data_IF_057437654565
#
_entry.id   IF_057437654565
#
_cell.length_a   1.000
_cell.length_b   1.000
_cell.length_c   1.000
_cell.angle_alpha   90.00
_cell.angle_beta   90.00
_cell.angle_gamma   90.00
#
_symmetry.space_group_name_H-M   'P 1'
#
loop_
_entity.id
_entity.type
_entity.pdbx_description
1 polymer ?
#
# COMPACT_ATOMS: atom_id res chain seq x y z
N UNK A 1 -0.85 17.78 28.17
CA UNK A 1 0.53 17.05 28.49
C UNK A 1 0.68 16.57 26.86
N UNK A 2 2.10 17.09 26.71
CA UNK A 2 2.34 16.65 25.30
C UNK A 2 3.06 15.16 25.08
N UNK A 3 2.07 13.97 25.24
CA UNK A 3 2.23 13.15 25.11
C UNK A 3 3.10 12.60 23.49
N UNK A 4 4.69 12.30 23.72
CA UNK A 4 5.60 12.08 23.01
C UNK A 4 5.33 10.95 22.22
N UNK A 5 4.73 10.97 20.62
CA UNK A 5 4.13 9.81 19.96
C UNK A 5 5.54 9.32 19.07
N UNK A 6 6.18 8.19 19.55
CA UNK A 6 7.01 7.64 19.15
C UNK A 6 6.77 6.27 18.22
N UNK A 7 7.10 6.58 16.88
CA UNK A 7 6.94 5.51 15.83
C UNK A 7 7.67 4.92 15.24
N UNK A 8 7.77 3.27 15.33
CA UNK A 8 8.89 2.83 14.57
C UNK A 8 8.28 2.57 13.10
N UNK A 9 8.47 3.13 12.27
CA UNK A 9 8.61 2.75 10.72
C UNK A 9 8.97 1.33 10.57
N UNK A 10 9.85 1.11 10.91
CA UNK A 10 10.89 -0.19 10.91
C UNK A 10 10.48 -1.48 11.50
N UNK A 11 9.22 -1.45 12.20
CA UNK A 11 8.78 -2.19 12.77
C UNK A 11 8.19 -2.86 12.00
N UNK A 12 7.69 -4.65 12.54
CA UNK A 12 6.81 -5.75 11.92
C UNK A 12 5.30 -5.40 11.66
N UNK A 13 5.03 -5.20 13.16
CA UNK A 13 3.69 -4.98 13.60
C UNK A 13 3.31 -3.44 13.40
N UNK A 14 3.68 -2.72 13.05
CA UNK A 14 3.22 -1.27 12.35
C UNK A 14 1.63 -0.81 12.72
N UNK A 15 1.48 -0.20 13.71
CA UNK A 15 0.21 0.31 13.73
C UNK A 15 -0.13 1.92 14.15
N UNK A 16 -0.89 2.83 13.89
CA UNK A 16 -0.94 3.93 14.89
C UNK A 16 -1.83 3.43 16.07
N UNK A 17 -1.31 3.95 17.24
CA UNK A 17 -2.02 3.83 18.21
C UNK A 17 -2.78 4.84 18.88
N UNK A 18 -4.12 4.32 18.85
CA UNK A 18 -5.25 5.14 18.60
C UNK A 18 -6.36 5.04 17.71
N UNK A 19 -5.38 4.29 16.74
CA UNK A 19 -5.99 4.31 15.49
C UNK A 19 -6.82 2.99 14.82
N UNK A 20 -6.20 2.21 15.18
CA UNK A 20 -5.88 0.51 15.33
C UNK A 20 -7.68 0.15 14.67
N UNK A 21 -6.89 -1.11 14.05
CA UNK A 21 -8.19 -1.93 13.95
C UNK A 21 -7.59 -3.35 13.24
N UNK A 22 -9.02 -4.18 13.37
CA UNK A 22 -8.87 -5.48 13.52
C UNK A 22 -8.75 -5.80 12.12
N UNK A 23 -8.30 -4.98 11.13
CA UNK A 23 -8.28 -5.40 9.45
C UNK A 23 -6.27 -4.56 9.52
N UNK A 24 -6.19 -4.05 10.29
CA UNK A 24 -4.68 -4.10 10.57
C UNK A 24 -3.91 -4.96 10.42
N UNK A 25 -3.35 -5.66 8.73
CA UNK A 25 -2.65 -6.82 8.64
C UNK A 25 -1.49 -6.57 7.64
N UNK A 26 -0.48 -7.20 7.56
CA UNK A 26 0.61 -7.06 6.67
C UNK A 26 0.50 -6.54 6.09
N UNK A 27 1.28 -5.53 5.59
CA UNK A 27 1.28 -4.53 4.33
C UNK A 27 1.32 -3.03 4.90
N UNK A 28 0.10 -2.10 3.95
CA UNK A 28 0.38 -0.73 4.86
C UNK A 28 -0.61 -1.18 5.69
N UNK A 29 -1.33 -0.68 7.02
CA UNK A 29 -1.78 -0.72 7.87
C UNK A 29 -2.91 0.29 7.45
N UNK A 30 -4.33 -0.02 7.69
CA UNK A 30 -5.54 0.62 7.99
C UNK A 30 -5.51 2.03 8.67
N UNK A 31 -5.16 1.59 10.33
CA UNK A 31 -4.39 2.81 11.09
C UNK A 31 -3.58 4.23 10.32
N UNK A 32 -2.64 3.47 9.65
CA UNK A 32 -1.72 4.18 8.82
C UNK A 32 -2.56 4.78 7.58
N UNK A 33 -3.09 4.03 6.62
CA UNK A 33 -4.05 4.59 5.58
C UNK A 33 -5.19 5.91 5.94
N UNK A 34 -5.85 5.93 7.26
CA UNK A 34 -6.96 7.03 7.91
C UNK A 34 -5.96 8.17 8.13
N UNK A 35 -4.57 8.59 7.86
CA UNK A 35 -4.13 9.29 8.27
C UNK A 35 -3.58 10.43 7.04
N UNK A 36 -4.00 9.76 5.81
CA UNK A 36 -3.74 10.35 4.81
C UNK A 36 -4.79 9.80 3.75
N UNK A 37 -5.98 9.70 3.81
CA UNK A 37 -6.65 9.46 2.93
C UNK A 37 -7.38 10.42 2.26
N UNK A 38 -7.33 11.61 2.80
CA UNK A 38 -8.33 12.84 2.21
C UNK A 38 -6.99 13.94 1.89
N UNK A 39 -5.74 13.36 1.46
CA UNK A 39 -4.41 14.02 0.53
C UNK A 39 -4.21 13.29 -0.37
N UNK A 40 -3.97 12.05 -0.05
CA UNK A 40 -3.73 10.79 -0.90
C UNK A 40 -4.23 9.79 -1.54
N UNK A 41 -4.44 8.96 -2.37
CA UNK A 41 -4.61 8.18 -2.82
C UNK A 41 -3.88 6.84 -2.22
N UNK A 42 -4.84 5.47 -1.89
CA UNK A 42 -4.70 4.14 -1.31
C UNK A 42 -2.87 3.86 -2.06
N UNK A 43 -2.71 3.95 -3.54
CA UNK A 43 -1.24 3.49 -3.88
C UNK A 43 -0.25 4.90 -2.97
N UNK A 44 -0.04 5.69 -3.76
CA UNK A 44 0.45 6.96 -2.64
C UNK A 44 0.84 6.86 -1.35
N UNK A 45 -0.34 6.60 -0.55
CA UNK A 45 0.20 6.33 0.56
C UNK A 45 0.93 4.91 0.65
N UNK A 46 0.64 3.90 0.08
CA UNK A 46 1.84 2.74 0.18
C UNK A 46 2.58 2.87 -0.36
N UNK A 47 3.28 3.92 -1.57
CA UNK A 47 4.41 4.81 -1.68
C UNK A 47 5.33 5.41 -0.66
N UNK A 48 4.46 6.10 0.07
CA UNK A 48 4.54 6.65 1.11
C UNK A 48 5.36 6.00 2.33
N UNK A 49 4.45 5.21 2.92
CA UNK A 49 4.44 3.75 3.68
C UNK A 49 5.99 3.29 3.47
N UNK A 50 6.06 2.40 2.15
CA UNK A 50 7.26 2.06 1.56
C UNK A 50 8.76 2.48 1.59
N UNK A 51 8.28 4.19 1.68
CA UNK A 51 9.55 5.01 1.48
C UNK A 51 10.13 5.08 3.52
N UNK A 52 9.39 5.60 4.14
CA UNK A 52 9.15 5.48 5.25
C UNK A 52 9.84 4.26 6.17
N UNK A 53 9.01 3.29 5.63
CA UNK A 53 9.88 1.92 6.45
C UNK A 53 11.27 1.86 5.92
N UNK A 54 11.58 2.09 4.89
CA UNK A 54 13.06 2.12 4.18
C UNK A 54 14.05 3.41 5.00
N UNK A 55 13.13 4.21 4.86
CA UNK A 55 14.28 5.22 5.76
C UNK A 55 14.22 5.14 7.51
N UNK A 56 13.84 4.29 7.89
CA UNK A 56 13.80 3.37 9.33
C UNK A 56 15.15 2.38 9.36
N UNK A 57 15.29 1.69 7.72
CA UNK A 57 16.56 0.34 8.17
C UNK A 57 17.61 1.00 7.60
N UNK A 58 19.13 1.11 8.30
CA UNK A 58 19.95 1.10 8.64
C UNK A 58 20.45 1.49 7.18
N UNK A 59 20.79 0.48 6.29
CA UNK A 59 21.00 -0.15 5.30
C UNK A 59 20.28 -0.08 3.74
N UNK A 60 19.64 0.98 4.27
CA UNK A 60 18.39 1.30 2.72
C UNK A 60 18.75 2.66 1.89
N UNK A 61 19.70 3.40 2.31
CA UNK A 61 19.85 4.69 1.76
C UNK A 61 21.44 5.45 2.65
N UNK A 62 21.42 5.93 2.06
CA UNK A 62 23.05 7.21 2.34
C UNK A 62 22.50 8.38 3.42
N UNK A 63 23.21 8.66 3.98
CA UNK A 63 23.45 10.26 5.10
C UNK A 63 24.14 11.19 4.58
N UNK A 64 23.32 12.37 4.24
CA UNK A 64 24.12 13.49 3.57
C UNK A 64 23.36 14.52 4.07
N UNK A 65 24.52 15.50 4.03
CA UNK A 65 23.65 16.90 4.89
C UNK A 65 22.97 16.80 6.11
N UNK A 66 23.46 15.47 6.74
CA UNK A 66 22.41 15.17 7.67
C UNK A 66 20.86 14.66 8.24
N UNK A 67 20.76 14.86 6.45
CA UNK A 67 19.45 14.02 6.26
C UNK A 67 19.94 12.57 5.24
N UNK A 68 18.87 11.74 6.02
CA UNK A 68 18.99 10.21 5.26
C UNK A 68 18.47 10.02 4.30
N UNK A 69 18.82 9.57 2.83
CA UNK A 69 18.40 9.82 1.57
C UNK A 69 18.20 8.13 0.80
N UNK A 70 17.07 8.06 0.49
CA UNK A 70 16.74 6.65 -0.50
C UNK A 70 17.08 6.85 -2.03
N UNK A 71 18.49 6.26 -2.27
CA UNK A 71 19.05 6.10 -3.24
C UNK A 71 18.47 5.04 -4.37
N UNK A 72 17.22 5.15 -4.43
CA UNK A 72 16.83 4.45 -5.17
C UNK A 72 16.71 4.42 -6.55
N UNK A 73 16.68 3.91 -7.33
CA UNK A 73 16.08 4.14 -8.92
C UNK A 73 13.97 3.95 -9.26
N UNK A 74 13.70 4.15 -9.88
CA UNK A 74 12.04 4.07 -10.04
C UNK A 74 12.27 2.43 -10.40
N UNK A 75 13.02 1.79 -11.05
CA UNK A 75 12.90 0.79 -11.22
C UNK A 75 13.11 -0.58 -10.09
N UNK A 76 14.56 0.09 -9.68
CA UNK A 76 15.07 -1.32 -8.46
C UNK A 76 14.08 -0.55 -7.57
N UNK A 77 12.97 0.14 -7.00
CA UNK A 77 11.96 0.35 -6.55
C UNK A 77 10.93 -0.54 -6.50
N UNK A 78 10.55 -0.68 -8.50
CA UNK A 78 9.48 -1.77 -8.89
C UNK A 78 9.73 -2.64 -8.59
N UNK A 79 11.00 -3.68 -8.92
CA UNK A 79 11.88 -5.07 -8.52
C UNK A 79 12.14 -4.97 -6.76
N UNK A 80 12.05 -4.08 -5.91
CA UNK A 80 12.28 -4.29 -4.65
C UNK A 80 10.48 -4.58 -3.91
N UNK A 81 9.92 -3.69 -4.47
CA UNK A 81 8.58 -3.53 -3.82
C UNK A 81 7.38 -3.47 -4.04
N UNK A 82 6.95 -2.39 -5.16
CA UNK A 82 6.22 -2.10 -6.72
C UNK A 82 6.13 -2.92 -7.34
N UNK A 83 6.44 -4.36 -7.56
CA UNK A 83 6.21 -5.68 -8.65
C UNK A 83 4.85 -5.34 -8.99
N UNK A 84 4.68 -5.58 -10.75
CA UNK A 84 3.66 -5.24 -11.62
C UNK A 84 3.17 -4.12 -11.60
N UNK A 85 3.93 -2.81 -10.75
CA UNK A 85 3.39 -1.09 -11.36
C UNK A 85 4.22 -1.14 -12.14
N UNK A 86 3.79 -0.05 -13.42
CA UNK A 86 4.12 0.69 -14.51
C UNK A 86 5.00 0.92 -13.77
N UNK A 87 5.96 1.84 -14.54
CA UNK A 87 7.08 2.94 -14.13
C UNK A 87 6.56 4.63 -13.99
N UNK A 88 5.98 4.46 -15.18
CA UNK A 88 4.64 6.00 -15.24
C UNK A 88 3.61 6.72 -14.07
N UNK A 89 3.31 4.97 -13.27
CA UNK A 89 2.49 5.32 -12.14
C UNK A 89 3.42 5.82 -10.77
N UNK A 90 4.28 5.06 -10.25
CA UNK A 90 5.18 5.40 -9.13
C UNK A 90 5.66 6.75 -9.45
N UNK A 91 6.64 6.86 -10.79
CA UNK A 91 7.01 8.50 -10.61
C UNK A 91 5.78 9.42 -10.63
N UNK A 92 4.53 9.12 -10.78
CA UNK A 92 2.93 10.20 -10.69
C UNK A 92 3.14 10.41 -9.26
N UNK A 93 3.60 9.03 -8.37
CA UNK A 93 3.32 9.00 -6.84
C UNK A 93 4.09 10.12 -6.25
N UNK A 94 5.25 9.35 -6.68
CA UNK A 94 6.55 10.26 -6.11
C UNK A 94 6.90 12.01 -6.49
N UNK A 95 6.58 12.10 -7.69
CA UNK A 95 5.97 13.46 -7.94
C UNK A 95 4.58 14.18 -7.05
N UNK A 96 3.68 13.40 -7.00
CA UNK A 96 2.37 14.10 -5.76
C UNK A 96 2.99 13.88 -4.74
N UNK A 97 3.84 13.31 -3.93
CA UNK A 97 4.28 13.16 -2.18
C UNK A 97 5.21 14.42 -3.15
N UNK A 98 5.90 14.81 -3.46
CA UNK A 98 7.18 15.81 -3.62
C UNK A 98 6.31 17.15 -3.48
N UNK A 99 5.00 17.33 -4.32
CA UNK A 99 4.31 18.53 -4.73
C UNK A 99 3.66 18.84 -3.50
N UNK A 100 3.29 17.42 -2.12
CA UNK A 100 2.53 17.70 -1.00
C UNK A 100 3.27 18.00 0.24
N UNK A 101 4.61 18.38 -0.03
CA UNK A 101 5.71 18.28 0.94
C UNK A 101 5.97 16.76 2.11
N UNK A 102 5.10 15.73 1.83
CA UNK A 102 5.33 14.35 2.40
C UNK A 102 6.85 13.71 1.82
N UNK A 103 7.73 14.45 0.90
CA UNK A 103 9.01 13.76 0.20
C UNK A 103 9.85 15.39 -0.16
N UNK A 104 11.14 15.01 0.50
CA UNK A 104 12.02 16.14 -0.30
C UNK A 104 12.48 15.19 -1.13
N UNK A 105 13.39 15.89 -2.41
CA UNK A 105 13.81 14.83 -3.83
C UNK A 105 14.80 16.32 -4.20
N UNK A 106 16.03 15.46 -4.44
CA UNK A 106 17.20 16.08 -4.70
C UNK A 106 18.21 15.37 -5.72
N UNK A 107 19.25 16.00 -6.39
CA UNK A 107 19.70 15.17 -7.60
C UNK A 107 21.08 15.28 -6.76
N UNK A 108 21.59 14.53 -5.55
CA UNK A 108 22.91 14.70 -4.54
C UNK A 108 23.71 13.60 -5.19
N UNK A 109 23.97 13.33 -6.58
CA UNK A 109 25.08 12.34 -7.03
C UNK A 109 26.54 12.86 -6.69
N UNK A 110 26.64 14.13 -7.14
CA UNK A 110 28.11 14.98 -7.15
C UNK A 110 28.45 14.51 -5.85
N UNK A 111 27.51 15.18 -3.94
CA UNK A 111 27.84 14.77 -3.25
C UNK A 111 28.30 13.30 -2.79
N UNK A 112 27.63 12.32 -3.12
CA UNK A 112 27.09 11.18 -2.83
C UNK A 112 28.67 10.49 -3.44
N UNK A 113 29.44 10.92 -5.01
CA UNK A 113 30.16 9.66 -5.38
C UNK A 113 31.26 11.03 -5.82
N UNK A 114 31.27 12.06 -5.68
CA UNK A 114 32.38 12.55 -6.05
C UNK A 114 32.09 13.56 -7.44
N UNK A 115 32.91 14.42 -7.64
CA UNK A 115 33.35 15.18 -9.09
C UNK A 115 33.81 14.29 -10.64
N UNK A 116 34.72 13.26 -9.65
CA UNK A 116 34.73 12.72 -10.48
C UNK A 116 33.92 11.49 -11.77
N UNK A 117 33.13 11.23 -10.68
CA UNK A 117 31.70 10.80 -11.17
C UNK A 117 30.59 11.44 -11.73
N UNK A 118 30.66 12.77 -11.43
CA UNK A 118 29.53 14.07 -11.55
C UNK A 118 28.96 13.85 -13.25
N UNK A 119 29.44 13.60 -14.34
CA UNK A 119 29.10 13.69 -15.94
C UNK A 119 28.41 12.26 -16.11
N UNK A 120 28.32 11.29 -15.35
CA UNK A 120 28.18 9.68 -15.82
C UNK A 120 26.75 9.91 -15.94
N UNK A 121 26.07 8.86 -17.11
CA UNK A 121 24.49 8.76 -16.96
C UNK A 121 23.57 8.09 -16.28
N UNK A 122 24.23 7.62 -15.53
CA UNK A 122 23.28 7.51 -14.00
C UNK A 122 23.21 8.10 -13.03
N UNK A 123 23.59 9.46 -13.17
CA UNK A 123 23.68 10.49 -12.13
C UNK A 123 22.41 10.94 -12.10
N UNK A 124 21.68 10.79 -12.78
CA UNK A 124 19.89 11.53 -13.15
C UNK A 124 19.43 10.72 -12.35
N UNK A 125 19.89 9.58 -11.24
CA UNK A 125 18.93 9.20 -10.39
C UNK A 125 18.51 10.28 -9.17
N UNK A 126 16.93 10.83 -8.57
CA UNK A 126 16.85 11.27 -7.50
C UNK A 126 16.89 10.63 -6.18
N UNK A 127 17.70 11.25 -5.25
CA UNK A 127 17.31 10.41 -4.20
C UNK A 127 16.10 11.32 -3.12
N UNK A 128 15.81 10.97 -2.90
CA UNK A 128 13.65 10.79 -1.62
C UNK A 128 14.14 11.02 -0.40
N UNK A 129 13.90 11.84 0.48
CA UNK A 129 13.62 11.95 1.85
C UNK A 129 12.91 11.99 2.34
N UNK A 130 11.92 11.00 3.09
CA UNK A 130 10.35 11.61 3.85
C UNK A 130 10.51 12.93 4.86
N UNK A 131 9.61 13.75 4.73
CA UNK A 131 9.75 15.04 5.83
C UNK A 131 8.66 14.19 6.95
N UNK A 132 9.90 13.85 7.90
CA UNK A 132 8.56 13.59 9.15
C UNK A 132 8.28 14.27 9.70
N UNK A 133 8.64 15.67 9.63
CA UNK A 133 7.45 16.70 10.60
C UNK A 133 5.94 16.63 10.23
N UNK A 134 6.11 16.60 8.78
CA UNK A 134 4.70 16.36 7.78
C UNK A 134 3.57 15.11 7.54
N UNK A 135 4.65 14.43 8.23
CA UNK A 135 4.06 12.62 7.84
C UNK A 135 3.67 12.70 9.70
N UNK A 136 4.36 13.30 10.65
CA UNK A 136 3.76 13.10 11.63
C UNK A 136 3.06 14.18 12.47
N UNK A 137 3.03 15.18 11.58
CA UNK A 137 1.79 16.42 11.49
C UNK A 137 0.48 15.77 11.41
N UNK A 138 0.17 14.91 10.35
CA UNK A 138 -0.80 14.81 9.34
C UNK A 138 -1.47 13.58 10.29
N UNK A 139 -0.64 12.52 11.02
CA UNK A 139 -0.88 11.30 12.03
C UNK A 139 -1.65 12.05 13.11
N UNK A 140 -0.81 13.18 13.75
CA UNK A 140 -1.50 14.11 15.20
C UNK A 140 -2.55 14.42 14.73
N UNK A 141 -2.19 15.35 14.09
CA UNK A 141 -4.32 16.13 13.06
C UNK A 141 -4.88 15.13 13.23
N UNK A 142 -4.86 13.97 12.62
CA UNK A 142 -5.74 13.03 12.91
C UNK A 142 -6.16 11.94 14.16
N UNK A 143 -4.75 12.34 15.06
CA UNK A 143 -5.49 11.22 16.19
C UNK A 143 -6.10 12.61 17.25
N UNK A 144 -5.77 14.02 16.82
CA UNK A 144 -6.87 14.92 17.33
C UNK A 144 -8.40 15.00 17.36
N UNK A 145 -8.19 14.77 15.66
CA UNK A 145 -9.92 14.59 15.06
C UNK A 145 -10.85 13.36 15.24
N UNK A 146 -9.68 12.17 15.36
CA UNK A 146 -10.46 11.04 15.90
C UNK A 146 -10.03 10.36 17.18
N UNK A 147 -9.88 11.84 18.01
CA UNK A 147 -10.44 11.32 19.36
C UNK A 147 -11.63 10.93 19.91
N UNK A 148 -11.95 10.46 20.72
CA UNK A 148 -13.33 9.43 20.75
C UNK A 148 -13.97 10.65 21.14
N UNK A 149 -15.29 10.56 19.92
CA UNK A 149 -16.55 11.20 20.01
C UNK A 149 -16.93 9.72 20.27
N UNK A 150 -17.92 9.72 21.60
CA UNK A 150 -18.20 8.47 22.07
C UNK A 150 -18.32 7.35 20.94
N UNK A 151 -18.41 5.80 21.23
CA UNK A 151 -18.81 4.91 20.65
C UNK A 151 -20.37 4.66 20.22
N UNK A 152 -20.87 5.94 20.10
CA UNK A 152 -22.67 6.15 20.13
C UNK A 152 -22.65 6.41 18.61
N UNK A 153 -21.74 7.44 18.11
CA UNK A 153 -21.64 7.88 16.90
C UNK A 153 -21.57 7.49 15.51
N UNK A 154 -21.41 6.12 15.28
CA UNK A 154 -21.33 5.61 14.48
C UNK A 154 -22.12 4.61 14.46
N UNK A 155 -23.73 4.93 13.61
CA UNK A 155 -24.81 4.44 13.59
C UNK A 155 -24.66 3.32 12.39
N UNK A 156 -24.40 1.57 13.51
CA UNK A 156 -25.29 0.47 13.05
C UNK A 156 -26.80 0.99 13.29
N UNK A 157 -27.34 1.63 12.50
CA UNK A 157 -28.73 1.20 11.70
C UNK A 157 -28.54 -0.19 11.68
N UNK A 158 -29.38 -0.85 13.28
CA UNK A 158 -29.47 -2.45 12.86
C UNK A 158 -31.14 -2.23 11.80
N UNK A 159 -30.87 -2.15 10.62
CA UNK A 159 -31.88 -2.65 9.89
C UNK A 159 -32.40 -4.08 10.13
N UNK A 160 -33.50 -4.37 10.87
CA UNK A 160 -33.60 -5.30 11.64
C UNK A 160 -35.16 -5.92 10.49
N UNK A 161 -33.82 -6.74 9.02
CA UNK A 161 -34.54 -7.67 8.94
C UNK A 161 -34.15 -8.90 9.31
N UNK A 162 -34.75 -9.32 10.35
CA UNK A 162 -34.87 -10.36 11.00
C UNK A 162 -36.40 -10.76 10.73
N UNK A 163 -36.13 -11.61 9.33
CA UNK A 163 -37.34 -12.60 9.20
C UNK A 163 -37.40 -13.86 10.06
N UNK A 164 -38.38 -13.73 10.29
CA UNK A 164 -38.82 -14.75 11.55
C UNK A 164 -39.85 -15.21 10.41
N UNK A 165 -39.48 -16.98 10.34
CA UNK A 165 -40.10 -17.91 9.86
C UNK A 165 -40.46 -18.67 10.84
N UNK A 166 -41.53 -18.84 11.88
CA UNK A 166 -41.99 -19.83 12.63
C UNK A 166 -43.32 -20.44 11.94
N UNK A 167 -43.22 -21.12 11.10
CA UNK A 167 -44.78 -21.83 10.89
C UNK A 167 -43.97 -23.06 10.59
N UNK A 168 -44.11 -24.03 11.52
CA UNK A 168 -44.58 -25.84 11.48
C UNK A 168 -46.22 -25.50 10.39
N UNK A 169 -45.97 -26.06 9.49
CA UNK A 169 -46.56 -27.00 9.07
C UNK A 169 -46.37 -27.91 7.90
N UNK A 170 -46.64 -29.01 7.84
CA UNK A 170 -47.32 -30.06 6.40
C UNK A 170 -46.53 -30.27 5.04
N UNK A 171 -46.17 -31.42 4.92
CA UNK A 171 -45.50 -31.83 3.73
C UNK A 171 -46.78 -32.50 3.04
N UNK A 172 -47.18 -31.83 1.83
CA UNK A 172 -47.84 -32.74 0.80
C UNK A 172 -47.02 -33.21 -0.34
N UNK A 173 -46.71 -34.92 -0.49
CA UNK A 173 -46.21 -35.54 -1.60
C UNK A 173 -46.77 -34.52 -3.04
N UNK A 174 -45.97 -34.35 -4.01
CA UNK A 174 -46.36 -34.09 -5.15
C UNK A 174 -45.37 -34.35 -5.97
N UNK A 175 -45.54 -35.10 -6.98
CA UNK A 175 -44.60 -35.68 -8.28
C UNK A 175 -44.51 -34.65 -9.39
N UNK A 176 -43.06 -34.92 -10.15
CA UNK A 176 -43.57 -34.54 -11.51
C UNK A 176 -43.37 -33.28 -12.41
N UNK A 177 -42.47 -32.74 -13.50
CA UNK A 177 -41.55 -33.62 -14.37
C UNK A 177 -41.05 -32.72 -14.67
N UNK A 178 -39.21 -33.45 -15.02
CA UNK A 178 -38.78 -33.27 -16.19
C UNK A 178 -38.62 -32.05 -16.58
N UNK A 179 -37.42 -31.18 -16.62
CA UNK A 179 -36.10 -31.33 -18.14
C UNK A 179 -34.70 -31.09 -17.72
N UNK A 180 -33.51 -31.88 -17.84
CA UNK A 180 -32.33 -31.38 -18.43
C UNK A 180 -32.38 -29.94 -19.27
N UNK A 181 -31.38 -29.49 -19.40
CA UNK A 181 -29.24 -29.28 -19.64
C UNK A 181 -29.15 -28.32 -19.11
N UNK A 182 -27.35 -27.95 -18.81
CA UNK A 182 -26.18 -28.58 -18.71
C UNK A 182 -25.06 -28.14 -17.67
N UNK A 183 -24.26 -28.77 -17.43
CA UNK A 183 -23.00 -28.24 -16.30
C UNK A 183 -22.13 -28.15 -17.61
N UNK A 184 -21.49 -27.26 -17.83
CA UNK A 184 -19.78 -27.41 -18.53
C UNK A 184 -18.91 -27.31 -17.72
N UNK A 185 -18.18 -28.67 -17.62
CA UNK A 185 -17.06 -29.09 -16.94
C UNK A 185 -15.62 -28.99 -18.21
N UNK A 186 -15.28 -27.85 -18.10
CA UNK A 186 -13.68 -27.60 -19.15
C UNK A 186 -12.42 -28.46 -18.98
N UNK A 187 -12.76 -29.73 -19.15
CA UNK A 187 -11.36 -30.62 -18.82
C UNK A 187 -9.90 -29.98 -19.71
N UNK A 188 -8.74 -29.47 -18.88
CA UNK A 188 -7.49 -29.48 -19.65
C UNK A 188 -7.19 -30.69 -20.45
N UNK A 189 -6.70 -29.86 -21.85
CA UNK A 189 -5.67 -31.63 -22.21
C UNK A 189 -4.90 -30.63 -23.02
N UNK A 190 -3.45 -30.61 -23.12
CA UNK A 190 -2.76 -29.34 -23.89
C UNK A 190 -2.97 -30.09 -25.14
N UNK A 191 -2.87 -29.29 -26.13
CA UNK A 191 -2.48 -29.73 -27.28
C UNK A 191 -1.43 -30.30 -28.20
N UNK A 192 -0.91 -31.35 -29.05
CA UNK A 192 0.37 -31.50 -29.25
C UNK A 192 1.18 -30.73 -30.18
N UNK A 193 2.47 -30.98 -29.99
CA UNK A 193 3.66 -30.59 -31.01
C UNK A 193 3.48 -30.78 -32.25
N UNK A 194 4.05 -29.69 -33.29
CA UNK A 194 4.33 -30.26 -34.67
C UNK A 194 5.62 -30.84 -35.06
N UNK A 195 5.76 -31.89 -35.39
CA UNK A 195 7.34 -32.64 -35.52
C UNK A 195 8.24 -31.89 -36.04
N UNK A 196 9.48 -31.78 -36.14
CA UNK A 196 10.63 -31.51 -36.72
C UNK A 196 10.65 -32.27 -37.68
N UNK A 197 11.41 -31.81 -38.61
CA UNK A 197 11.59 -32.55 -39.80
C UNK A 197 13.12 -32.30 -39.99
N UNK A 198 14.51 -32.89 -39.45
CA UNK A 198 15.91 -32.75 -40.64
C UNK A 198 15.96 -33.20 -41.89
N UNK A 199 16.32 -33.00 -42.86
CA UNK A 199 16.99 -34.03 -44.73
C UNK A 199 17.17 -32.95 -45.07
N UNK A 200 18.03 -32.85 -45.67
CA UNK A 200 18.91 -32.54 -47.28
C UNK A 200 18.61 -30.80 -47.40
#
# INVERSE_FOLDING_TARGET
MTTSLNIDFGSKDFKIPGLESKFDFIGVPNSFVRCFEDELNRFEITVLYQLLRWHSWSNSGVVLRGLKWIYKSVAEMICDAFRGIKPGKLYRALHKLERRGFLQKEQLHREHYGDVHACAAYNRRNYYSPVMEKVMGCIVDTLTEKSPQTLETLGFSISENQVFQNEETDFPKQKNNTHTTSTSTLSLTPPPYPPRDEGE
#
